data_IF_422162049734
#
_entry.id   IF_422162049734
#
_cell.length_a   1.000
_cell.length_b   1.000
_cell.length_c   1.000
_cell.angle_alpha   90.00
_cell.angle_beta   90.00
_cell.angle_gamma   90.00
#
_symmetry.space_group_name_H-M   'P 1'
#
loop_
_entity.id
_entity.type
_entity.pdbx_description
1 polymer ?
#
# COMPACT_ATOMS: atom_id res chain seq x y z
N UNK A 1 -0.52 3.99 29.41
CA UNK A 1 -0.42 3.47 28.51
C UNK A 1 -1.05 4.28 27.18
N UNK A 2 0.01 4.42 26.17
CA UNK A 2 -0.02 5.59 25.47
C UNK A 2 -1.34 5.43 24.39
N UNK A 3 -1.81 4.66 24.48
CA UNK A 3 -3.04 4.76 23.27
C UNK A 3 -4.35 6.04 23.91
N UNK A 4 -4.42 6.01 24.88
CA UNK A 4 -5.30 6.98 25.71
C UNK A 4 -5.18 8.37 25.03
N UNK A 5 -3.99 9.04 24.51
CA UNK A 5 -3.68 9.98 24.08
C UNK A 5 -3.85 10.64 23.01
N UNK A 6 -3.88 9.48 21.81
CA UNK A 6 -4.25 9.46 20.61
C UNK A 6 -5.40 9.53 19.64
N UNK A 7 -6.47 9.50 20.60
CA UNK A 7 -7.54 9.26 20.12
C UNK A 7 -8.18 7.69 19.44
N UNK A 8 -9.51 7.85 18.74
CA UNK A 8 -10.21 6.82 18.16
C UNK A 8 -9.91 6.82 16.66
N UNK A 9 -8.94 5.62 16.08
CA UNK A 9 -8.88 5.55 14.76
C UNK A 9 -9.57 4.14 14.48
N UNK A 10 -10.79 4.66 13.24
CA UNK A 10 -11.01 3.46 12.73
C UNK A 10 -10.89 3.44 10.75
N UNK A 11 -9.93 2.31 10.91
CA UNK A 11 -9.73 2.07 9.18
C UNK A 11 -10.54 0.91 8.58
N UNK A 12 -11.41 1.19 7.71
CA UNK A 12 -12.50 0.28 7.12
C UNK A 12 -12.35 0.49 5.61
N UNK A 13 -13.22 -0.36 4.80
CA UNK A 13 -13.13 -0.37 3.14
C UNK A 13 -12.70 -1.63 2.51
N UNK A 14 -13.35 -1.84 1.16
CA UNK A 14 -13.19 -2.96 0.71
C UNK A 14 -12.20 -2.74 -0.59
N UNK A 15 -12.12 -4.49 -0.70
CA UNK A 15 -11.61 -4.34 -2.05
C UNK A 15 -11.99 -5.30 -3.18
N UNK A 16 -11.69 -5.30 -3.99
CA UNK A 16 -12.07 -6.63 -4.93
C UNK A 16 -11.09 -6.25 -6.42
N UNK A 17 -10.60 -7.98 -6.46
CA UNK A 17 -9.36 -8.45 -7.23
C UNK A 17 -10.21 -9.52 -8.21
N UNK A 18 -9.89 -9.51 -9.57
CA UNK A 18 -10.19 -10.55 -10.68
C UNK A 18 -9.00 -10.74 -11.16
N UNK A 19 -8.90 -12.57 -11.36
CA UNK A 19 -8.00 -13.10 -11.63
C UNK A 19 -8.28 -14.25 -12.97
N UNK A 20 -8.21 -14.40 -13.73
CA UNK A 20 -8.50 -15.56 -15.11
C UNK A 20 -6.99 -16.22 -15.27
N UNK A 21 -7.19 -17.36 -15.04
CA UNK A 21 -5.79 -18.75 -15.51
C UNK A 21 -7.04 -19.92 -15.60
N UNK A 22 -5.72 -20.44 -16.99
CA UNK A 22 -5.80 -21.69 -17.53
C UNK A 22 -4.67 -22.62 -17.06
N UNK A 23 -5.13 -23.47 -15.95
CA UNK A 23 -4.41 -24.54 -15.05
C UNK A 23 -4.68 -26.35 -15.86
N UNK A 24 -3.61 -26.49 -15.90
CA UNK A 24 -3.21 -28.29 -16.17
C UNK A 24 -4.53 -28.71 -15.07
N UNK A 25 -5.38 -29.89 -15.50
CA UNK A 25 -5.85 -30.66 -14.40
C UNK A 25 -5.15 -32.17 -15.13
N UNK A 26 -4.20 -32.90 -14.16
CA UNK A 26 -3.96 -33.94 -14.31
C UNK A 26 -4.38 -34.73 -13.78
N UNK A 27 -4.83 -34.89 -12.10
CA UNK A 27 -5.91 -35.52 -11.46
C UNK A 27 -7.25 -35.29 -10.67
N UNK A 28 -8.30 -35.85 -10.52
CA UNK A 28 -9.39 -35.14 -9.70
C UNK A 28 -9.27 -33.95 -8.90
N UNK A 29 -7.75 -33.97 -8.14
CA UNK A 29 -7.63 -33.32 -6.86
C UNK A 29 -6.94 -32.45 -7.27
N UNK A 30 -6.57 -31.99 -9.19
CA UNK A 30 -5.90 -31.17 -9.58
C UNK A 30 -6.66 -29.68 -9.15
N UNK A 31 -7.90 -29.81 -9.55
CA UNK A 31 -9.14 -28.79 -9.21
C UNK A 31 -8.93 -28.46 -8.13
N UNK A 32 -8.78 -28.73 -6.56
CA UNK A 32 -8.71 -28.38 -5.53
C UNK A 32 -7.37 -27.49 -4.86
N UNK A 33 -6.55 -28.00 -6.01
CA UNK A 33 -5.16 -27.50 -6.00
C UNK A 33 -4.63 -26.08 -6.70
N UNK A 34 -5.43 -26.17 -7.62
CA UNK A 34 -4.84 -25.35 -8.40
C UNK A 34 -6.04 -23.47 -8.24
N UNK A 35 -7.43 -24.35 -7.70
CA UNK A 35 -8.11 -23.51 -6.73
C UNK A 35 -7.01 -22.52 -5.31
N UNK A 36 -7.08 -23.48 -4.50
CA UNK A 36 -6.02 -23.31 -3.68
C UNK A 36 -4.72 -22.08 -3.91
N UNK A 37 -3.67 -22.46 -5.07
CA UNK A 37 -3.18 -21.85 -5.28
C UNK A 37 -3.89 -20.59 -5.89
N UNK A 38 -4.75 -20.15 -6.42
CA UNK A 38 -5.09 -19.22 -7.03
C UNK A 38 -5.34 -17.98 -5.85
N UNK A 39 -6.25 -18.95 -5.13
CA UNK A 39 -6.87 -18.26 -3.43
C UNK A 39 -5.46 -17.49 -2.80
N UNK A 40 -4.32 -18.27 -2.50
CA UNK A 40 -3.45 -18.27 -1.88
C UNK A 40 -2.62 -16.88 -2.37
N UNK A 41 -2.56 -16.87 -3.52
CA UNK A 41 -1.79 -15.59 -4.51
C UNK A 41 -2.55 -14.41 -4.00
N UNK A 42 -4.07 -14.70 -4.66
CA UNK A 42 -4.79 -13.71 -4.30
C UNK A 42 -5.04 -12.86 -3.06
N UNK A 43 -4.69 -13.17 -1.80
CA UNK A 43 -4.66 -13.42 -0.93
C UNK A 43 -3.48 -12.89 -0.77
N UNK A 44 -2.23 -12.99 -0.61
CA UNK A 44 -1.24 -12.80 -0.50
C UNK A 44 -0.87 -10.98 -1.37
N UNK A 45 -1.33 -10.73 -2.36
CA UNK A 45 -1.30 -9.71 -3.01
C UNK A 45 -2.54 -8.56 -2.23
N UNK A 46 -3.77 -9.23 -2.43
CA UNK A 46 -4.82 -7.89 -1.89
C UNK A 46 -4.25 -7.34 -0.51
N UNK A 47 -3.41 -8.38 1.01
CA UNK A 47 -2.94 -8.50 2.08
C UNK A 47 -1.80 -6.97 1.46
N UNK A 48 -0.96 -7.24 0.80
CA UNK A 48 -0.18 -6.45 0.75
C UNK A 48 -0.30 -4.97 0.32
N UNK A 49 -1.59 -4.78 -1.20
CA UNK A 49 -2.00 -3.65 -1.44
C UNK A 49 -2.94 -2.86 -0.40
N UNK A 50 -3.54 -4.07 0.76
CA UNK A 50 -4.33 -3.16 1.74
C UNK A 50 -3.09 -2.44 2.60
N UNK A 51 -2.32 -2.84 3.26
CA UNK A 51 -1.37 -2.75 3.97
C UNK A 51 -0.76 -1.42 3.51
N UNK A 52 -0.62 -0.97 2.18
CA UNK A 52 0.21 0.13 1.52
C UNK A 52 -1.29 1.18 1.70
N UNK A 53 -2.14 0.93 1.26
CA UNK A 53 -3.57 1.61 1.22
C UNK A 53 -3.87 2.75 3.05
N UNK A 54 -4.20 1.30 3.56
CA UNK A 54 -4.13 1.54 4.86
C UNK A 54 -3.52 2.62 5.19
N UNK A 55 -1.79 1.75 5.87
CA UNK A 55 -1.23 2.85 6.43
C UNK A 55 -0.56 3.26 5.53
N UNK A 56 0.17 3.42 4.29
CA UNK A 56 1.20 4.00 3.47
C UNK A 56 0.25 5.55 3.09
N UNK A 57 -0.77 5.04 2.65
CA UNK A 57 -1.44 6.16 1.98
C UNK A 57 -2.30 7.28 2.82
N UNK A 58 -3.10 6.46 4.01
CA UNK A 58 -3.85 7.26 4.95
C UNK A 58 -3.07 8.49 5.62
N UNK A 59 -1.28 7.79 5.98
CA UNK A 59 -0.49 8.49 6.65
C UNK A 59 0.10 9.85 5.87
N UNK A 60 0.22 9.30 4.26
CA UNK A 60 0.78 10.61 3.37
C UNK A 60 -0.23 11.82 3.00
N UNK A 61 -1.29 11.19 3.21
CA UNK A 61 -2.47 12.46 2.97
C UNK A 61 -2.63 12.96 4.47
N UNK A 62 -2.30 12.52 5.72
CA UNK A 62 -2.54 13.39 6.78
C UNK A 62 -1.26 14.17 6.88
N UNK A 63 -0.20 13.69 6.44
CA UNK A 63 1.09 14.57 6.19
C UNK A 63 0.84 15.65 5.55
N UNK A 64 0.21 15.54 4.03
CA UNK A 64 0.06 16.79 3.30
C UNK A 64 -0.72 17.34 4.15
N UNK A 65 -1.87 17.07 5.07
CA UNK A 65 -2.50 18.09 5.62
C UNK A 65 -2.08 18.63 6.64
N UNK A 66 -1.45 18.33 7.57
CA UNK A 66 -1.02 18.58 8.67
C UNK A 66 0.72 18.24 8.82
N UNK A 67 1.90 18.98 8.30
CA UNK A 67 3.25 18.35 8.52
C UNK A 67 3.70 18.43 9.62
N UNK A 68 4.15 17.18 10.21
CA UNK A 68 4.74 17.17 11.62
C UNK A 68 6.31 17.78 12.09
N UNK A 69 6.59 18.28 10.73
CA UNK A 69 7.86 18.92 10.73
C UNK A 69 7.54 20.37 10.34
N UNK A 70 8.88 21.22 10.22
CA UNK A 70 8.77 22.97 10.24
C UNK A 70 8.52 23.01 8.59
N UNK A 71 7.41 23.81 8.14
CA UNK A 71 7.11 23.70 7.00
C UNK A 71 8.43 24.40 6.10
N UNK A 72 9.62 24.83 6.82
CA UNK A 72 10.99 25.05 6.46
C UNK A 72 11.91 24.36 5.77
N UNK A 73 11.46 23.11 6.85
CA UNK A 73 12.36 22.03 6.31
C UNK A 73 11.86 21.15 4.86
N UNK A 74 10.07 21.10 4.73
CA UNK A 74 9.83 20.71 3.29
C UNK A 74 9.97 21.97 2.40
N UNK A 75 10.09 22.52 2.73
CA UNK A 75 10.62 23.62 1.39
C UNK A 75 11.69 23.35 0.93
N UNK A 76 13.17 23.03 2.20
CA UNK A 76 13.86 22.94 1.59
C UNK A 76 14.38 21.40 0.75
N UNK A 77 13.63 20.51 1.01
CA UNK A 77 13.64 19.17 0.83
C UNK A 77 13.47 19.15 -0.69
N UNK A 78 11.93 19.96 -0.85
CA UNK A 78 11.61 20.45 -2.23
C UNK A 78 12.44 20.94 -3.18
N UNK A 79 13.35 22.16 -2.81
CA UNK A 79 14.76 22.43 -3.39
C UNK A 79 15.85 21.72 -3.64
N UNK A 80 15.97 21.40 -2.96
CA UNK A 80 17.05 19.69 -2.76
C UNK A 80 16.49 19.04 -4.21
N UNK A 81 15.19 18.22 -3.57
CA UNK A 81 15.00 17.62 -5.12
C UNK A 81 14.62 18.45 -6.42
N UNK A 82 14.90 19.74 -6.79
CA UNK A 82 14.80 20.34 -7.65
C UNK A 82 15.79 20.63 -8.40
N UNK A 83 16.48 20.79 -7.61
CA UNK A 83 18.38 20.94 -7.80
C UNK A 83 18.54 19.59 -9.15
N UNK A 84 18.49 18.24 -7.93
CA UNK A 84 18.44 16.96 -8.58
C UNK A 84 17.82 16.91 -9.80
N UNK A 85 16.80 17.21 -9.71
CA UNK A 85 16.51 16.79 -11.18
C UNK A 85 16.44 17.56 -11.98
N UNK A 86 16.93 19.50 -11.90
CA UNK A 86 17.81 19.80 -12.57
C UNK A 86 19.08 19.57 -13.33
N UNK A 87 20.16 18.83 -12.45
CA UNK A 87 21.34 18.24 -12.54
C UNK A 87 21.00 16.84 -13.56
N UNK A 88 19.97 16.14 -13.45
CA UNK A 88 19.99 14.99 -14.18
C UNK A 88 19.41 15.65 -15.73
N UNK A 89 19.27 16.51 -15.43
CA UNK A 89 18.53 17.31 -17.17
C UNK A 89 19.50 18.14 -17.72
N UNK A 90 20.44 17.69 -17.52
CA UNK A 90 22.25 18.46 -17.92
C UNK A 90 22.98 17.63 -18.69
#
# INVERSE_FOLDING_TARGET
SASAALGELDLSGNMTRQVEQDLPVDTDESHIANVGKLVEDMELKMRNLLQEVYFGKAKDVVGDLRSAGSLSDGARDRETQREIIGSMRR
#
